data_IF_629985580520
#
_entry.id   IF_629985580520
#
_cell.length_a   1.000
_cell.length_b   1.000
_cell.length_c   1.000
_cell.angle_alpha   90.00
_cell.angle_beta   90.00
_cell.angle_gamma   90.00
#
_symmetry.space_group_name_H-M   'P 1'
#
loop_
_entity.id
_entity.type
_entity.pdbx_description
1 polymer ?
#
# COMPACT_ATOMS: atom_id res chain seq x y z
N UNK A 1 -34.78 -2.46 13.90
CA UNK A 1 -33.19 -2.79 13.41
C UNK A 1 -32.23 -2.07 14.32
N UNK A 2 -31.12 -3.04 14.98
CA UNK A 2 -29.99 -2.25 15.40
C UNK A 2 -28.77 -2.71 14.80
N UNK A 3 -28.30 -1.08 13.61
CA UNK A 3 -27.00 -1.14 13.12
C UNK A 3 -26.49 -1.42 14.08
N UNK A 4 -24.65 -1.78 13.27
CA UNK A 4 -23.48 -1.62 14.49
C UNK A 4 -22.61 -1.14 13.32
N UNK A 5 -21.89 -0.38 13.94
CA UNK A 5 -20.77 0.50 13.07
C UNK A 5 -19.27 0.48 13.51
N UNK A 6 -18.75 -0.48 12.82
CA UNK A 6 -17.18 -0.21 12.92
C UNK A 6 -16.85 1.26 12.35
N UNK A 7 -15.75 2.00 13.42
CA UNK A 7 -15.61 3.09 13.19
C UNK A 7 -14.46 3.30 12.44
N UNK A 8 -13.67 4.09 11.77
CA UNK A 8 -12.81 4.84 11.11
C UNK A 8 -11.29 4.81 12.43
N UNK A 9 -10.68 4.34 12.45
CA UNK A 9 -9.49 4.57 12.97
C UNK A 9 -9.06 2.81 14.45
N UNK A 10 -10.50 2.10 13.91
CA UNK A 10 -10.87 0.89 15.02
C UNK A 10 -9.66 0.09 14.86
N UNK A 11 -8.81 -0.37 16.12
CA UNK A 11 -7.77 -0.91 15.43
C UNK A 11 -7.70 -2.49 15.79
N UNK A 12 -7.20 -3.27 15.00
CA UNK A 12 -6.67 -4.74 14.52
C UNK A 12 -5.24 -5.04 15.13
N UNK A 13 -4.96 -6.16 15.53
CA UNK A 13 -3.51 -6.42 15.94
C UNK A 13 -3.22 -7.73 14.95
N UNK A 14 -2.14 -7.62 13.75
CA UNK A 14 -1.53 -8.67 13.03
C UNK A 14 -0.57 -9.46 13.59
N UNK A 15 -0.27 -10.40 13.47
CA UNK A 15 0.86 -11.18 13.65
C UNK A 15 1.75 -11.95 12.73
N UNK A 16 2.80 -11.71 12.82
CA UNK A 16 3.29 -13.08 12.08
C UNK A 16 5.17 -13.60 12.84
N UNK A 17 6.08 -13.44 12.02
CA UNK A 17 7.08 -14.27 12.51
C UNK A 17 8.13 -13.18 12.79
N UNK A 18 7.97 -11.75 12.48
CA UNK A 18 8.62 -10.45 12.78
C UNK A 18 8.28 -9.94 14.19
N UNK A 19 6.89 -9.96 14.32
CA UNK A 19 6.43 -9.27 16.01
C UNK A 19 4.85 -9.34 15.64
N UNK A 20 4.22 -8.38 16.18
CA UNK A 20 3.02 -7.84 16.46
C UNK A 20 2.82 -6.40 15.71
N UNK A 21 1.72 -6.01 15.21
CA UNK A 21 1.63 -4.96 14.41
C UNK A 21 0.48 -4.38 14.34
N UNK A 22 -0.20 -3.05 14.55
CA UNK A 22 -1.20 -2.78 14.39
C UNK A 22 -1.52 -2.32 13.28
N UNK A 23 -3.12 -3.03 12.84
CA UNK A 23 -4.07 -2.10 11.39
C UNK A 23 -5.08 -1.27 12.06
N UNK A 24 -5.29 -0.72 10.92
CA UNK A 24 -6.58 0.38 11.40
C UNK A 24 -7.50 0.16 9.95
N UNK A 25 -8.56 0.76 10.18
CA UNK A 25 -9.71 0.85 9.60
C UNK A 25 -9.82 2.22 8.99
N UNK A 26 -9.93 2.19 7.66
CA UNK A 26 -10.19 3.94 6.92
C UNK A 26 -10.85 4.24 6.51
N UNK A 27 -11.79 3.84 6.80
CA UNK A 27 -13.76 4.38 7.02
C UNK A 27 -14.60 3.82 7.86
N UNK A 28 -15.25 4.24 8.26
CA UNK A 28 -16.84 3.63 8.83
C UNK A 28 -17.60 2.69 8.09
N UNK A 29 -17.87 1.36 8.38
CA UNK A 29 -18.58 0.47 7.91
C UNK A 29 -19.78 -0.01 8.68
N UNK A 30 -20.63 0.20 8.74
CA UNK A 30 -22.01 0.13 9.30
C UNK A 30 -22.60 -1.27 8.53
N UNK A 31 -23.13 -2.12 9.40
CA UNK A 31 -23.98 -3.17 9.65
C UNK A 31 -25.21 -3.56 10.03
N UNK A 32 -26.47 -4.27 9.51
CA UNK A 32 -27.53 -4.22 10.56
C UNK A 32 -26.86 -5.47 11.04
N UNK A 33 -27.93 -5.58 12.20
CA UNK A 33 -27.67 -7.18 13.14
C UNK A 33 -28.63 -7.76 12.53
N UNK A 34 -28.59 -9.19 12.38
CA UNK A 34 -29.66 -10.25 12.33
C UNK A 34 -29.90 -11.14 13.71
N UNK A 35 -30.78 -12.03 13.53
CA UNK A 35 -30.64 -13.17 14.45
C UNK A 35 -31.13 -14.29 14.18
N UNK A 36 -29.84 -15.11 14.28
CA UNK A 36 -29.85 -16.42 14.04
C UNK A 36 -30.68 -17.16 14.18
N UNK A 37 -30.91 -18.73 13.67
CA UNK A 37 -31.34 -20.16 14.16
C UNK A 37 -31.37 -20.45 15.32
N UNK A 38 -30.70 -19.85 16.47
CA UNK A 38 -30.64 -20.13 17.42
C UNK A 38 -30.94 -18.87 18.30
N UNK A 39 -31.74 -18.32 17.92
CA UNK A 39 -32.37 -17.06 18.08
C UNK A 39 -31.78 -15.61 18.72
N UNK A 40 -30.28 -15.88 18.73
CA UNK A 40 -28.91 -14.91 18.84
C UNK A 40 -28.77 -13.42 18.35
N UNK A 41 -28.70 -12.95 18.38
CA UNK A 41 -28.67 -11.60 17.65
C UNK A 41 -26.88 -11.30 17.17
N UNK A 42 -26.72 -11.08 16.11
CA UNK A 42 -25.57 -11.04 15.37
C UNK A 42 -25.31 -10.06 14.38
N UNK A 43 -24.55 -9.66 14.41
CA UNK A 43 -23.62 -9.26 12.97
C UNK A 43 -22.63 -9.74 12.45
N UNK A 44 -22.35 -9.33 11.36
CA UNK A 44 -21.29 -9.74 10.29
C UNK A 44 -20.86 -8.55 9.17
N UNK A 45 -19.47 -8.26 9.84
CA UNK A 45 -19.01 -7.52 8.57
C UNK A 45 -17.85 -8.72 7.77
N UNK A 46 -18.40 -8.41 6.45
CA UNK A 46 -17.78 -9.17 5.41
C UNK A 46 -16.68 -7.94 4.54
N UNK A 47 -15.65 -8.64 3.96
CA UNK A 47 -14.95 -7.61 2.96
C UNK A 47 -14.54 -6.29 3.68
N UNK A 48 -13.69 -6.48 4.93
CA UNK A 48 -12.88 -5.19 5.61
C UNK A 48 -11.98 -5.20 5.39
N UNK A 49 -11.09 -3.82 4.46
CA UNK A 49 -9.97 -3.99 4.70
C UNK A 49 -9.42 -3.25 5.71
N UNK A 50 -7.97 -3.53 6.19
CA UNK A 50 -7.47 -2.82 7.30
C UNK A 50 -6.16 -2.71 6.47
N UNK A 51 -5.48 -1.75 6.99
CA UNK A 51 -4.32 -1.09 6.49
C UNK A 51 -3.66 -1.13 7.53
N UNK A 52 -2.28 -1.50 7.42
CA UNK A 52 -0.98 -1.50 8.53
C UNK A 52 -1.08 -0.27 9.24
N UNK A 53 -0.69 0.25 10.22
CA UNK A 53 -0.02 1.31 10.90
C UNK A 53 -1.02 2.35 11.87
N UNK A 54 -0.64 3.32 12.26
CA UNK A 54 -1.56 3.70 13.64
C UNK A 54 -2.50 5.08 13.23
N UNK A 55 -3.49 5.10 12.77
CA UNK A 55 -4.10 6.19 12.23
C UNK A 55 -4.02 7.40 13.24
N UNK A 56 -2.74 8.40 12.77
CA UNK A 56 -3.00 9.43 13.40
C UNK A 56 -3.55 10.53 12.96
N UNK A 57 -3.75 11.97 13.66
CA UNK A 57 -4.30 12.94 13.28
C UNK A 57 -3.20 14.02 13.34
N UNK A 58 -2.88 15.19 12.66
CA UNK A 58 -2.90 16.74 13.02
C UNK A 58 -3.72 18.12 12.55
N UNK A 59 -3.56 19.18 13.36
CA UNK A 59 -4.05 19.53 12.93
C UNK A 59 -3.24 20.93 13.03
N UNK A 60 -3.21 21.88 12.07
CA UNK A 60 -2.68 22.94 11.61
C UNK A 60 -3.85 24.27 11.63
N UNK A 61 -3.75 25.30 12.50
CA UNK A 61 -3.83 26.70 12.35
C UNK A 61 -2.97 27.80 11.09
N UNK A 62 -3.88 27.79 9.96
CA UNK A 62 -3.33 28.54 9.05
C UNK A 62 -3.30 30.21 9.58
N UNK A 63 -1.58 30.88 9.64
CA UNK A 63 -1.48 32.01 9.67
C UNK A 63 -0.46 32.31 8.51
N UNK A 64 -0.86 33.45 7.93
CA UNK A 64 -0.38 33.62 6.39
C UNK A 64 0.42 34.90 6.48
N UNK A 65 0.87 35.55 7.72
CA UNK A 65 1.60 36.67 8.45
C UNK A 65 3.34 35.99 8.75
N UNK A 66 3.47 34.49 8.75
CA UNK A 66 4.66 33.84 8.88
C UNK A 66 4.69 32.57 7.53
N UNK A 67 5.76 32.44 7.15
CA UNK A 67 5.77 31.39 6.27
C UNK A 67 5.83 29.96 7.12
N UNK A 68 4.84 29.41 7.27
CA UNK A 68 4.27 28.21 7.83
C UNK A 68 4.61 26.93 6.94
N UNK A 69 5.14 25.73 7.35
CA UNK A 69 4.86 24.29 6.88
C UNK A 69 4.56 23.27 7.81
N UNK A 70 3.72 22.56 6.85
CA UNK A 70 2.90 21.71 7.20
C UNK A 70 3.61 20.46 7.42
N UNK A 71 4.48 20.26 8.44
CA UNK A 71 4.84 19.01 8.16
C UNK A 71 4.61 17.83 8.69
N UNK A 72 4.28 16.35 8.21
CA UNK A 72 4.46 15.17 9.10
C UNK A 72 5.36 15.29 9.89
N UNK A 73 5.19 14.52 11.18
CA UNK A 73 6.50 14.63 11.71
C UNK A 73 6.92 13.37 11.92
N UNK A 74 6.81 12.63 11.08
CA UNK A 74 7.28 10.82 10.62
C UNK A 74 7.41 10.75 9.47
N UNK A 75 8.94 9.69 9.50
CA UNK A 75 9.72 9.58 8.30
C UNK A 75 8.74 8.01 7.77
N UNK A 76 7.92 7.71 8.75
CA UNK A 76 7.56 6.32 8.86
C UNK A 76 5.86 6.06 8.15
N UNK A 77 5.37 7.75 7.56
CA UNK A 77 4.31 8.12 7.37
C UNK A 77 4.06 7.78 5.72
N UNK A 78 2.48 6.95 5.81
CA UNK A 78 1.97 6.53 4.16
C UNK A 78 1.72 8.05 3.81
N UNK A 79 2.06 7.80 2.49
CA UNK A 79 1.96 9.37 1.57
C UNK A 79 0.65 9.18 0.99
N UNK A 80 0.52 7.63 0.48
CA UNK A 80 -0.33 7.06 -0.50
C UNK A 80 -2.12 7.57 -0.29
N UNK A 81 -1.58 7.43 1.44
CA UNK A 81 -3.09 7.29 2.23
C UNK A 81 -3.66 8.31 2.96
N UNK A 82 -3.04 9.30 2.59
CA UNK A 82 -3.42 10.79 3.21
C UNK A 82 -4.45 11.52 2.99
N UNK A 83 -5.61 11.37 4.49
CA UNK A 83 -6.54 12.30 3.82
C UNK A 83 -5.99 13.78 4.58
N UNK A 84 -6.29 14.98 4.06
CA UNK A 84 -5.73 16.02 3.69
C UNK A 84 -8.05 16.86 3.93
N UNK A 85 -7.92 17.40 4.87
CA UNK A 85 -8.85 18.65 4.81
C UNK A 85 -8.99 19.55 5.11
N UNK A 86 -9.60 20.77 4.91
CA UNK A 86 -9.27 22.05 5.07
C UNK A 86 -10.42 22.56 5.68
N UNK A 87 -10.68 23.37 6.37
CA UNK A 87 -11.68 23.83 6.78
C UNK A 87 -11.55 25.73 6.88
N UNK A 88 -12.20 25.86 5.41
CA UNK A 88 -12.01 27.42 5.75
C UNK A 88 -13.09 27.97 5.98
N UNK A 89 -12.28 29.72 6.77
CA UNK A 89 -12.97 30.35 7.24
C UNK A 89 -14.35 30.95 6.69
N UNK A 90 -14.43 30.74 5.33
CA UNK A 90 -15.35 31.53 4.64
C UNK A 90 -16.85 29.79 3.97
N UNK A 91 -16.38 29.00 4.49
CA UNK A 91 -16.65 27.72 4.09
C UNK A 91 -17.50 27.64 5.16
N UNK A 92 -18.96 26.99 5.63
CA UNK A 92 -19.71 26.17 6.46
C UNK A 92 -19.21 24.63 6.54
N UNK A 93 -18.73 23.47 5.40
CA UNK A 93 -18.44 22.70 5.31
C UNK A 93 -16.95 22.16 5.39
N UNK A 94 -16.17 21.50 5.81
CA UNK A 94 -14.62 21.22 5.27
C UNK A 94 -14.63 20.52 4.12
N UNK A 95 -13.62 21.31 3.78
CA UNK A 95 -13.33 20.94 2.09
C UNK A 95 -12.26 19.81 1.78
N UNK A 96 -12.53 18.30 1.61
CA UNK A 96 -11.81 17.17 1.32
C UNK A 96 -10.14 17.55 -0.15
N UNK A 97 -9.27 17.61 0.42
CA UNK A 97 -8.20 18.12 -1.15
C UNK A 97 -7.56 16.88 -1.11
N UNK A 98 -7.46 16.66 -2.31
CA UNK A 98 -7.13 15.54 -3.29
C UNK A 98 -5.37 15.53 -3.13
N UNK A 99 -4.33 14.69 -3.53
CA UNK A 99 -3.35 14.69 -4.10
C UNK A 99 -2.83 14.96 -5.76
N UNK A 100 -1.72 16.01 -5.75
CA UNK A 100 -1.50 16.18 -7.32
C UNK A 100 -0.28 15.20 -7.80
N UNK A 101 -1.29 14.26 -8.51
CA UNK A 101 -0.71 13.65 -9.60
C UNK A 101 0.04 14.14 -11.14
N UNK A 102 -0.51 15.23 -11.31
CA UNK A 102 -0.11 15.58 -12.52
C UNK A 102 -0.75 17.68 -12.92
N UNK A 103 0.70 17.99 -13.16
CA UNK A 103 0.82 19.46 -12.65
C UNK A 103 -0.31 20.50 -14.04
N UNK A 104 -0.41 19.35 -15.17
CA UNK A 104 -1.10 20.00 -16.24
C UNK A 104 -2.61 20.40 -15.97
N UNK A 105 -3.50 19.47 -15.72
CA UNK A 105 -4.72 19.61 -15.26
C UNK A 105 -5.34 20.14 -14.19
N UNK A 106 -4.35 21.29 -13.63
CA UNK A 106 -4.75 21.72 -12.44
C UNK A 106 -5.19 23.41 -12.59
N UNK A 107 -6.39 23.53 -11.94
CA UNK A 107 -7.08 25.10 -12.12
C UNK A 107 -6.74 25.47 -10.80
N UNK A 108 -6.71 27.17 -11.17
CA UNK A 108 -6.56 27.78 -9.86
C UNK A 108 -7.66 27.88 -8.73
N UNK A 109 -9.00 27.09 -9.02
CA UNK A 109 -9.52 26.52 -7.64
C UNK A 109 -9.81 25.69 -7.27
N UNK A 110 -8.77 24.16 -7.75
CA UNK A 110 -9.02 23.00 -7.19
C UNK A 110 -8.16 23.40 -5.99
N UNK A 111 -9.05 21.72 -5.31
CA UNK A 111 -8.46 21.14 -4.00
C UNK A 111 -7.21 20.45 -3.66
N UNK A 112 -6.28 20.71 -4.01
CA UNK A 112 -5.16 19.78 -4.44
C UNK A 112 -4.01 20.25 -3.43
N UNK A 113 -3.31 19.16 -2.76
CA UNK A 113 -1.89 19.54 -2.30
C UNK A 113 -0.97 18.70 -2.67
N UNK A 114 0.53 19.06 -2.61
CA UNK A 114 1.49 18.46 -3.46
C UNK A 114 2.12 18.02 -1.52
N UNK A 115 2.73 16.98 -1.83
CA UNK A 115 3.63 16.44 -0.89
C UNK A 115 5.46 15.98 -1.47
N UNK A 116 6.00 16.48 -0.54
CA UNK A 116 7.50 16.82 -0.83
C UNK A 116 8.00 16.30 0.67
N UNK A 117 9.43 15.74 -0.04
CA UNK A 117 10.37 15.05 1.33
C UNK A 117 11.12 16.41 1.58
N UNK A 118 11.32 16.76 2.95
CA UNK A 118 12.15 17.69 3.58
C UNK A 118 13.86 17.11 3.65
N UNK A 119 14.40 18.18 4.04
CA UNK A 119 16.21 16.95 4.42
C UNK A 119 16.27 16.72 5.83
N UNK A 120 14.98 16.26 6.31
CA UNK A 120 15.17 15.67 7.60
C UNK A 120 14.00 14.31 7.21
N UNK A 121 14.05 13.53 5.81
CA UNK A 121 13.59 12.43 5.98
C UNK A 121 11.94 12.80 6.52
N UNK A 122 11.30 13.65 6.60
CA UNK A 122 10.15 14.34 6.78
C UNK A 122 9.44 14.30 5.39
N UNK A 123 7.51 14.35 5.54
CA UNK A 123 7.16 14.80 4.43
C UNK A 123 6.06 16.17 4.85
N UNK A 124 6.73 17.02 3.60
CA UNK A 124 5.62 18.70 3.59
C UNK A 124 4.51 18.97 2.63
N UNK A 125 3.31 19.02 3.52
CA UNK A 125 2.45 19.29 2.49
C UNK A 125 2.20 20.40 1.92
N UNK A 126 2.07 20.82 0.58
CA UNK A 126 2.52 21.92 0.41
C UNK A 126 1.05 22.32 -0.54
N UNK A 127 -0.24 23.49 -0.57
CA UNK A 127 -0.89 23.73 -1.02
C UNK A 127 -0.89 24.68 -2.23
N UNK A 128 -2.03 24.68 -2.83
CA UNK A 128 -1.91 25.96 -4.23
C UNK A 128 -1.52 27.37 -3.86
N UNK A 129 -1.29 27.75 -4.60
CA UNK A 129 -0.25 29.57 -4.42
C UNK A 129 -1.87 30.26 -5.09
N UNK A 130 -2.90 30.04 -6.09
CA UNK A 130 -3.83 30.45 -6.84
C UNK A 130 -4.05 30.54 -8.16
N UNK A 131 -2.81 30.12 -8.45
CA UNK A 131 -2.52 29.50 -10.04
C UNK A 131 -2.52 28.20 -10.48
N UNK A 132 -1.63 27.24 -9.83
CA UNK A 132 -1.98 25.73 -9.55
C UNK A 132 -2.70 25.07 -8.28
N UNK A 133 -3.76 25.65 -8.29
CA UNK A 133 -4.96 25.15 -7.14
C UNK A 133 -5.25 26.31 -5.88
N UNK A 134 -6.05 26.24 -5.09
CA UNK A 134 -6.50 26.61 -4.52
C UNK A 134 -5.90 27.17 -3.49
N UNK A 135 -5.39 28.41 -2.81
CA UNK A 135 -4.54 28.89 -1.99
C UNK A 135 -5.70 29.01 -0.37
N UNK A 136 -4.75 28.31 0.48
CA UNK A 136 -5.09 28.54 2.01
C UNK A 136 -5.38 29.75 2.33
N UNK A 137 -6.12 30.44 2.87
CA UNK A 137 -6.43 31.85 3.77
C UNK A 137 -5.74 32.09 5.32
N UNK A 138 -5.54 32.80 6.08
CA UNK A 138 -5.21 33.28 7.01
C UNK A 138 -6.77 32.89 8.08
N UNK A 139 -6.79 32.16 8.98
CA UNK A 139 -8.07 31.33 9.83
C UNK A 139 -8.27 30.20 9.24
N UNK A 140 -8.00 29.54 7.94
CA UNK A 140 -8.30 28.57 7.60
C UNK A 140 -8.31 26.98 9.01
N UNK A 141 -8.38 26.00 9.05
CA UNK A 141 -7.88 25.03 9.67
C UNK A 141 -7.57 23.86 8.92
N UNK A 142 -6.52 23.01 9.07
CA UNK A 142 -5.73 22.27 8.05
C UNK A 142 -6.09 20.80 9.08
N UNK A 143 -6.67 19.87 8.89
CA UNK A 143 -6.52 18.44 9.73
C UNK A 143 -5.94 17.22 7.89
N UNK A 144 -4.63 16.94 8.23
CA UNK A 144 -4.24 16.03 8.24
C UNK A 144 -4.02 14.55 8.69
N UNK A 145 -4.88 13.80 8.11
CA UNK A 145 -4.98 12.43 8.93
C UNK A 145 -3.67 11.45 8.23
N UNK A 146 -3.37 10.44 8.15
CA UNK A 146 -2.04 9.46 8.02
C UNK A 146 -1.98 8.39 8.78
N UNK A 147 -1.43 7.35 8.34
CA UNK A 147 -0.83 6.25 8.77
C UNK A 147 0.49 6.36 8.67
N UNK A 148 0.93 5.80 10.44
CA UNK A 148 2.14 5.92 10.31
C UNK A 148 2.54 4.10 10.66
N UNK A 149 3.11 3.76 9.48
CA UNK A 149 3.50 2.65 9.42
C UNK A 149 4.77 1.84 9.92
N UNK A 150 5.05 0.44 9.87
CA UNK A 150 6.38 -0.12 9.90
C UNK A 150 6.13 -0.95 8.55
N UNK A 151 6.36 -0.64 7.45
CA UNK A 151 6.83 -0.94 6.05
C UNK A 151 6.46 -2.09 5.92
N UNK A 152 7.63 -3.10 5.25
CA UNK A 152 7.89 -4.41 5.03
C UNK A 152 7.59 -5.47 6.26
N UNK A 153 7.89 -4.84 7.39
CA UNK A 153 7.95 -5.86 8.37
C UNK A 153 6.52 -6.39 8.78
N UNK A 154 5.51 -5.44 8.91
CA UNK A 154 4.28 -6.64 9.06
C UNK A 154 4.00 -7.30 7.62
N UNK A 155 4.17 -7.20 6.58
CA UNK A 155 3.78 -8.47 5.68
C UNK A 155 3.31 -9.63 6.44
N UNK A 156 3.23 -10.75 5.65
CA UNK A 156 2.81 -11.91 6.26
C UNK A 156 1.88 -12.35 7.31
N UNK A 157 1.15 -10.81 7.71
CA UNK A 157 0.56 -10.76 9.27
C UNK A 157 -0.72 -12.08 8.81
N UNK A 158 -0.43 -13.29 8.83
CA UNK A 158 -1.52 -14.29 8.52
C UNK A 158 -2.74 -14.57 9.96
N UNK A 159 -2.90 -13.73 11.13
CA UNK A 159 -3.93 -14.06 12.44
C UNK A 159 -3.97 -12.55 12.68
N UNK A 160 -5.40 -12.39 13.15
CA UNK A 160 -5.53 -11.19 13.46
C UNK A 160 -6.70 -10.86 14.52
N UNK A 161 -6.53 -9.61 15.69
CA UNK A 161 -7.25 -9.96 17.01
C UNK A 161 -7.58 -8.48 17.43
N UNK A 162 -9.21 -8.44 17.39
CA UNK A 162 -10.00 -7.64 17.42
C UNK A 162 -9.28 -6.64 18.91
N UNK A 163 -9.12 -5.15 18.50
CA UNK A 163 -8.68 -4.67 20.01
C UNK A 163 -9.58 -3.24 19.96
N UNK A 164 -10.30 -2.91 19.01
CA UNK A 164 -10.88 -2.13 18.96
C UNK A 164 -12.56 -1.87 19.39
N UNK A 165 -13.17 -0.89 19.21
CA UNK A 165 -14.67 -1.02 19.99
C UNK A 165 -15.53 -0.72 18.47
N UNK A 166 -16.85 -0.82 18.70
CA UNK A 166 -17.93 -0.94 17.63
C UNK A 166 -19.38 -0.17 18.68
N UNK A 167 -19.54 0.53 17.54
CA UNK A 167 -21.14 1.55 17.75
C UNK A 167 -21.99 1.11 18.11
N UNK A 168 -23.05 1.13 18.46
CA UNK A 168 -24.16 0.60 18.69
C UNK A 168 -25.08 2.20 18.80
N UNK A 169 -25.50 2.95 17.31
CA UNK A 169 -26.34 4.21 18.04
C UNK A 169 -25.41 5.21 18.47
N UNK A 170 -26.16 5.83 20.05
CA UNK A 170 -24.99 6.41 20.83
C UNK A 170 -24.07 5.59 21.78
N UNK A 171 -24.13 4.20 21.62
CA UNK A 171 -23.53 3.54 23.08
C UNK A 171 -21.99 2.42 22.12
N UNK A 172 -21.04 2.98 22.70
CA UNK A 172 -19.75 2.46 22.56
C UNK A 172 -19.93 0.78 23.21
N UNK A 173 -19.59 -0.18 22.35
CA UNK A 173 -19.75 -1.82 23.35
C UNK A 173 -17.82 -2.42 23.06
N UNK A 174 -16.98 -2.30 23.74
CA UNK A 174 -16.03 -2.70 24.18
C UNK A 174 -15.15 -3.53 24.20
N UNK A 175 -16.05 -4.64 24.68
CA UNK A 175 -16.05 -6.37 25.11
C UNK A 175 -16.33 -6.96 24.66
N UNK A 176 -15.83 -6.90 23.31
CA UNK A 176 -16.10 -8.25 22.29
C UNK A 176 -15.07 -8.50 21.76
N UNK A 177 -15.50 -9.99 21.60
CA UNK A 177 -14.52 -11.05 21.41
C UNK A 177 -15.36 -11.90 19.99
N UNK A 178 -14.83 -11.38 18.39
CA UNK A 178 -15.53 -11.20 17.76
C UNK A 178 -14.73 -12.75 16.63
N UNK A 179 -15.12 -13.62 15.94
CA UNK A 179 -14.54 -14.62 15.48
C UNK A 179 -14.00 -14.20 13.86
N UNK A 180 -13.10 -13.68 14.47
CA UNK A 180 -12.08 -13.32 12.62
C UNK A 180 -11.84 -14.10 11.35
N UNK A 181 -12.07 -14.08 10.38
CA UNK A 181 -11.06 -14.64 9.25
C UNK A 181 -10.79 -14.01 8.22
N UNK A 182 -9.58 -14.71 8.30
CA UNK A 182 -8.52 -14.02 7.35
C UNK A 182 -8.88 -14.38 5.64
N UNK A 183 -9.45 -13.17 5.10
CA UNK A 183 -9.33 -13.87 3.80
C UNK A 183 -7.61 -13.87 3.25
N UNK A 184 -6.84 -12.76 3.22
CA UNK A 184 -5.76 -12.56 2.22
C UNK A 184 -4.10 -12.51 3.76
N UNK A 185 -3.81 -12.88 3.60
CA UNK A 185 -2.40 -12.25 4.70
C UNK A 185 -2.28 -10.57 4.23
N UNK A 186 -1.55 -10.61 5.16
CA UNK A 186 -0.81 -8.75 5.13
C UNK A 186 0.17 -8.47 4.15
N UNK A 187 -0.06 -7.77 3.06
CA UNK A 187 0.85 -7.49 1.40
C UNK A 187 1.01 -5.83 1.71
N UNK A 188 1.72 -5.68 0.34
CA UNK A 188 1.91 -4.45 0.05
C UNK A 188 2.89 -3.12 0.80
N UNK A 189 3.23 -3.80 1.76
CA UNK A 189 4.27 -2.98 2.69
C UNK A 189 5.51 -3.61 2.07
N UNK A 190 6.54 -2.09 1.95
CA UNK A 190 8.09 -1.70 1.18
C UNK A 190 8.56 -0.91 1.95
N UNK A 191 9.80 -0.96 2.13
CA UNK A 191 10.66 0.00 2.57
C UNK A 191 11.16 0.67 1.71
N UNK A 192 11.30 2.15 2.18
CA UNK A 192 12.09 2.95 0.51
C UNK A 192 12.60 2.60 -0.24
N UNK A 193 13.07 3.09 -1.31
CA UNK A 193 13.89 2.67 -2.62
C UNK A 193 14.91 3.26 -2.19
N UNK A 194 15.77 2.17 -2.21
CA UNK A 194 17.54 2.25 -1.73
C UNK A 194 17.91 3.78 -3.29
N UNK A 195 19.18 4.52 -2.40
CA UNK A 195 19.68 5.37 -3.99
C UNK A 195 20.22 4.27 -5.06
N UNK A 196 20.52 2.63 -4.85
CA UNK A 196 21.10 2.55 -6.19
C UNK A 196 19.62 1.69 -7.26
N UNK A 197 18.49 1.86 -6.32
CA UNK A 197 17.86 1.45 -7.25
C UNK A 197 17.39 2.75 -7.97
N UNK A 198 17.42 3.66 -7.06
CA UNK A 198 16.76 5.27 -7.54
C UNK A 198 18.26 5.38 -8.85
N UNK A 199 19.43 5.46 -8.79
CA UNK A 199 20.36 5.34 -10.12
C UNK A 199 19.79 4.50 -11.46
N UNK A 200 18.70 3.38 -10.96
CA UNK A 200 19.15 2.39 -11.94
C UNK A 200 17.62 3.03 -12.77
N UNK A 201 16.37 3.21 -12.06
CA UNK A 201 15.02 3.15 -12.55
C UNK A 201 14.80 5.02 -13.16
N UNK A 202 15.35 6.32 -12.32
CA UNK A 202 15.43 7.25 -12.73
C UNK A 202 15.59 7.71 -14.19
N UNK A 203 16.34 7.24 -14.45
CA UNK A 203 16.66 7.38 -16.02
C UNK A 203 15.77 6.41 -16.88
N UNK A 204 15.72 5.38 -16.69
CA UNK A 204 14.63 4.41 -17.61
C UNK A 204 13.07 5.03 -17.20
N UNK A 205 12.52 5.75 -16.50
CA UNK A 205 11.80 6.39 -15.98
C UNK A 205 11.63 7.78 -16.55
N UNK A 206 12.27 8.18 -16.87
CA UNK A 206 12.35 9.27 -17.64
C UNK A 206 12.90 9.60 -19.12
N UNK A 207 13.33 8.31 -19.60
CA UNK A 207 13.40 7.88 -21.21
C UNK A 207 11.82 7.45 -21.32
N UNK A 208 11.13 6.49 -20.71
CA UNK A 208 9.71 6.19 -21.16
C UNK A 208 8.78 7.24 -21.45
N UNK A 209 8.88 8.34 -21.05
CA UNK A 209 8.05 9.64 -20.24
C UNK A 209 6.62 9.19 -20.30
N UNK A 210 6.47 8.52 -19.41
CA UNK A 210 5.00 7.72 -18.66
C UNK A 210 4.46 6.78 -20.10
N UNK A 211 5.05 6.42 -21.25
CA UNK A 211 4.63 5.37 -22.55
C UNK A 211 5.35 3.84 -21.62
N UNK A 212 4.37 2.91 -21.98
CA UNK A 212 4.58 1.59 -21.99
C UNK A 212 4.67 1.10 -23.60
N UNK A 213 5.29 0.63 -24.06
CA UNK A 213 5.99 0.61 -25.60
C UNK A 213 7.07 -0.38 -25.76
N UNK A 214 8.14 -0.59 -25.12
CA UNK A 214 9.43 -1.63 -24.87
C UNK A 214 8.58 -2.54 -23.72
N UNK A 215 9.03 -3.57 -23.56
CA UNK A 215 9.43 -4.41 -22.70
C UNK A 215 9.70 -4.04 -20.76
N UNK A 216 10.87 -3.43 -20.93
CA UNK A 216 11.65 -2.62 -20.18
C UNK A 216 10.94 -1.39 -19.81
N UNK A 217 9.59 -0.70 -20.88
CA UNK A 217 8.53 0.39 -20.17
C UNK A 217 8.03 -0.60 -19.02
N UNK A 218 7.35 -1.80 -19.86
CA UNK A 218 6.21 -2.13 -18.64
C UNK A 218 7.12 -2.65 -17.38
N UNK A 219 8.19 -3.10 -17.24
CA UNK A 219 8.61 -3.78 -16.26
C UNK A 219 9.16 -2.11 -15.43
N UNK A 220 9.77 -1.34 -16.05
CA UNK A 220 9.69 0.17 -15.44
C UNK A 220 8.38 0.86 -14.75
N UNK A 221 6.94 0.82 -15.37
CA UNK A 221 5.55 0.97 -15.11
C UNK A 221 5.62 -0.09 -14.33
N UNK A 222 4.87 -1.21 -14.57
CA UNK A 222 4.85 -2.24 -13.10
C UNK A 222 5.56 -2.17 -11.76
N UNK A 223 6.93 -1.78 -11.65
CA UNK A 223 7.93 -1.25 -10.43
C UNK A 223 7.16 -0.08 -10.21
N UNK A 224 6.78 0.92 -10.66
CA UNK A 224 6.35 1.94 -9.95
C UNK A 224 5.05 2.04 -9.71
N UNK A 225 4.02 1.04 -10.03
CA UNK A 225 2.50 0.92 -9.95
C UNK A 225 2.84 0.05 -9.03
N UNK A 226 3.27 -0.65 -8.53
CA UNK A 226 3.82 -1.92 -7.54
C UNK A 226 4.71 -2.54 -7.10
N UNK A 227 5.44 -1.34 -6.03
CA UNK A 227 6.35 -1.33 -5.56
C UNK A 227 6.89 -2.86 -5.51
N UNK A 228 6.02 -3.37 -4.31
CA UNK A 228 6.36 -4.59 -3.31
C UNK A 228 6.22 -6.13 -4.12
N UNK A 229 7.25 -6.09 -5.65
CA UNK A 229 7.15 -6.98 -6.07
C UNK A 229 9.16 -7.60 -5.84
N UNK A 230 9.02 -9.29 -5.75
CA UNK A 230 10.00 -10.05 -5.67
C UNK A 230 10.80 -10.65 -6.87
N UNK A 231 9.75 -10.40 -7.89
CA UNK A 231 9.74 -10.65 -9.25
C UNK A 231 9.25 -10.35 -10.32
N UNK A 232 9.32 -9.66 -11.88
CA UNK A 232 9.07 -8.99 -12.35
C UNK A 232 9.07 -9.57 -14.07
N UNK A 233 9.12 -10.26 -14.50
CA UNK A 233 9.43 -10.60 -16.04
C UNK A 233 8.02 -10.38 -17.06
N UNK A 234 8.62 -9.24 -18.25
CA UNK A 234 7.65 -8.65 -19.43
C UNK A 234 8.28 -9.68 -20.53
N UNK A 235 6.71 -9.75 -21.39
CA UNK A 235 7.22 -10.34 -22.75
C UNK A 235 6.21 -10.25 -23.30
N UNK A 236 6.47 -9.81 -24.61
CA UNK A 236 5.26 -9.94 -25.94
C UNK A 236 4.88 -11.18 -26.26
N UNK A 237 3.26 -10.96 -26.58
CA UNK A 237 2.52 -11.84 -26.90
C UNK A 237 3.04 -12.52 -27.75
N UNK A 238 4.27 -12.39 -29.06
CA UNK A 238 4.74 -13.16 -30.02
C UNK A 238 5.65 -14.44 -29.52
N UNK A 239 6.06 -14.67 -27.85
CA UNK A 239 6.90 -15.26 -27.34
C UNK A 239 6.38 -16.41 -27.00
N UNK A 240 4.77 -16.33 -26.59
CA UNK A 240 4.16 -16.81 -26.25
C UNK A 240 3.57 -18.14 -26.76
N UNK A 241 3.41 -19.44 -26.12
CA UNK A 241 3.02 -20.41 -26.94
C UNK A 241 1.06 -21.24 -26.71
N UNK A 242 0.82 -21.01 -27.79
CA UNK A 242 0.48 -20.24 -29.41
C UNK A 242 0.66 -18.47 -29.27
N UNK A 243 1.73 -18.20 -30.15
CA UNK A 243 1.74 -16.93 -30.35
C UNK A 243 0.59 -16.15 -30.54
N UNK A 244 0.13 -14.52 -29.70
CA UNK A 244 -0.64 -13.93 -29.32
C UNK A 244 -0.52 -12.18 -29.62
N UNK A 245 -0.69 -12.40 -30.94
CA UNK A 245 -0.26 -10.92 -31.25
C UNK A 245 -1.15 -9.71 -30.68
N UNK A 246 -0.28 -8.46 -30.14
CA UNK A 246 -1.38 -7.25 -29.64
C UNK A 246 -1.53 -7.66 -27.84
N UNK A 247 -0.73 -8.71 -27.58
CA UNK A 247 -0.79 -8.21 -26.25
C UNK A 247 0.93 -8.36 -25.48
N UNK A 248 0.63 -8.02 -24.25
CA UNK A 248 1.81 -8.10 -23.40
C UNK A 248 1.59 -8.89 -22.45
N UNK A 249 2.56 -9.62 -22.12
CA UNK A 249 2.42 -10.44 -20.84
C UNK A 249 2.83 -10.11 -19.82
N UNK A 250 2.48 -9.82 -18.20
CA UNK A 250 3.33 -9.73 -17.09
C UNK A 250 3.33 -10.52 -16.36
N UNK A 251 4.00 -11.59 -16.00
CA UNK A 251 4.68 -12.36 -14.63
C UNK A 251 5.04 -11.93 -13.58
N UNK A 252 4.37 -11.38 -12.33
CA UNK A 252 4.78 -10.33 -11.40
C UNK A 252 4.74 -11.07 -10.19
N UNK A 253 5.58 -11.44 -9.26
CA UNK A 253 5.56 -12.38 -7.79
C UNK A 253 5.72 -11.27 -6.82
N UNK A 254 5.04 -11.16 -6.36
CA UNK A 254 4.74 -10.28 -5.20
C UNK A 254 6.15 -10.89 -3.75
N UNK A 255 5.99 -10.12 -2.63
CA UNK A 255 6.83 -10.21 -1.80
C UNK A 255 5.82 -11.21 -0.94
N UNK A 256 6.45 -11.77 -0.07
CA UNK A 256 5.47 -12.93 0.62
C UNK A 256 4.16 -13.74 0.01
N UNK A 257 4.06 -13.08 -0.93
CA UNK A 257 3.38 -14.84 -1.61
C UNK A 257 3.61 -14.91 -3.21
N UNK A 258 2.68 -16.58 -3.90
CA UNK A 258 3.64 -16.99 -4.79
C UNK A 258 2.59 -16.15 -6.10
N UNK A 259 1.68 -15.52 -5.80
CA UNK A 259 0.93 -14.88 -7.08
C UNK A 259 -0.03 -13.35 -6.27
N UNK A 260 -0.14 -12.15 -7.34
CA UNK A 260 -1.14 -11.66 -7.10
C UNK A 260 -2.54 -11.97 -6.88
N UNK A 261 -3.06 -11.42 -6.08
CA UNK A 261 -4.63 -11.81 -6.24
C UNK A 261 -5.63 -11.42 -7.33
N UNK A 262 -6.40 -11.59 -7.31
CA UNK A 262 -7.51 -11.22 -8.53
C UNK A 262 -7.64 -9.29 -8.69
N UNK A 263 -8.07 -9.83 -7.57
CA UNK A 263 -8.10 -7.81 -6.96
C UNK A 263 -7.24 -6.76 -7.84
N UNK A 264 -6.38 -7.30 -6.60
CA UNK A 264 -4.54 -6.55 -7.54
C UNK A 264 -4.53 -6.57 -8.97
N UNK A 265 -4.71 -7.68 -10.03
CA UNK A 265 -4.47 -7.62 -10.88
C UNK A 265 -4.95 -7.16 -12.02
N UNK A 266 -6.42 -7.17 -11.50
CA UNK A 266 -7.36 -6.51 -12.40
C UNK A 266 -6.89 -4.28 -12.20
N UNK A 267 -6.63 -4.44 -11.02
CA UNK A 267 -6.76 -2.90 -10.93
C UNK A 267 -4.99 -2.68 -10.95
N UNK A 268 -3.96 -3.46 -11.32
CA UNK A 268 -2.72 -3.14 -12.13
C UNK A 268 -3.43 -3.10 -13.28
N UNK A 269 -3.83 -3.74 -13.84
CA UNK A 269 -4.45 -3.83 -15.27
C UNK A 269 -4.78 -2.32 -15.57
N UNK A 270 -5.65 -2.41 -14.89
CA UNK A 270 -6.31 -1.17 -15.11
C UNK A 270 -6.00 0.08 -15.09
N UNK A 271 -4.37 0.13 -14.26
CA UNK A 271 -3.46 1.37 -13.99
C UNK A 271 -2.48 1.21 -15.10
N UNK A 272 -2.19 0.67 -15.91
CA UNK A 272 -1.06 0.04 -16.65
C UNK A 272 -1.88 0.86 -17.93
N UNK A 273 -3.14 0.05 -17.91
CA UNK A 273 -3.54 0.58 -19.03
C UNK A 273 -4.04 1.88 -19.61
N UNK A 274 -3.55 2.23 -19.22
CA UNK A 274 -3.33 4.55 -19.14
C UNK A 274 -2.13 4.77 -19.88
N UNK A 275 -1.08 4.04 -19.82
CA UNK A 275 0.21 4.17 -20.61
C UNK A 275 -0.27 3.42 -21.94
N UNK A 276 -0.37 1.98 -21.64
CA UNK A 276 0.11 1.84 -23.09
C UNK A 276 -0.43 2.13 -24.31
N UNK A 277 -0.19 1.73 -25.52
CA UNK A 277 -0.62 2.23 -26.35
C UNK A 277 -1.83 1.30 -27.05
N UNK A 278 -2.84 1.80 -27.56
CA UNK A 278 -4.18 1.76 -28.09
C UNK A 278 -4.50 0.20 -28.61
N UNK A 279 -4.03 -0.04 -29.34
CA UNK A 279 -3.52 -1.90 -29.91
C UNK A 279 -3.07 -3.15 -29.39
N UNK A 280 -2.16 -2.56 -28.04
CA UNK A 280 -1.55 -3.35 -27.04
C UNK A 280 -2.45 -3.74 -25.48
N UNK A 281 -2.84 -4.69 -25.65
CA UNK A 281 -3.62 -5.34 -24.01
C UNK A 281 -2.33 -6.04 -23.40
N UNK A 282 -2.44 -5.49 -22.10
CA UNK A 282 -1.40 -5.94 -20.92
C UNK A 282 -2.41 -7.28 -20.09
N UNK A 283 -1.99 -8.09 -19.92
CA UNK A 283 -2.44 -9.71 -19.47
C UNK A 283 -1.55 -9.69 -18.62
N UNK A 284 -2.04 -10.01 -16.68
CA UNK A 284 -1.24 -10.14 -15.78
C UNK A 284 -1.54 -11.67 -15.60
N UNK A 285 -0.19 -12.38 -15.58
CA UNK A 285 -0.57 -13.70 -15.80
C UNK A 285 -0.07 -14.45 -14.17
N UNK A 286 -0.13 -15.59 -13.49
CA UNK A 286 0.96 -16.09 -12.04
C UNK A 286 2.28 -16.42 -12.81
N UNK A 287 2.62 -16.39 -11.97
CA UNK A 287 4.48 -16.91 -11.90
C UNK A 287 4.04 -18.81 -12.18
N UNK A 288 5.01 -19.47 -12.92
CA UNK A 288 5.08 -20.54 -12.49
C UNK A 288 6.62 -21.12 -12.16
N UNK A 289 6.31 -21.84 -11.48
CA UNK A 289 7.68 -22.89 -10.24
C UNK A 289 8.54 -23.75 -11.05
N UNK A 290 9.59 -23.48 -11.11
CA UNK A 290 10.76 -24.53 -11.52
C UNK A 290 11.18 -25.43 -9.92
N UNK A 291 10.84 -25.68 -9.42
CA UNK A 291 11.80 -26.41 -8.08
C UNK A 291 12.88 -27.03 -8.76
N UNK A 292 14.16 -26.93 -8.34
CA UNK A 292 15.28 -27.39 -8.31
C UNK A 292 15.70 -28.81 -7.17
N UNK A 293 15.64 -29.51 -6.89
CA UNK A 293 16.40 -30.57 -5.96
C UNK A 293 18.07 -30.66 -5.90
N UNK A 294 18.65 -30.65 -5.38
CA UNK A 294 20.23 -30.77 -5.75
C UNK A 294 20.54 -31.65 -4.65
N UNK A 295 20.76 -33.16 -4.51
CA UNK A 295 21.81 -34.01 -3.83
C UNK A 295 23.39 -33.39 -4.73
N UNK A 296 24.16 -33.22 -3.27
CA UNK A 296 25.35 -33.32 -2.74
C UNK A 296 26.35 -34.28 -2.32
N UNK A 297 27.20 -35.04 -2.64
CA UNK A 297 28.04 -35.77 -1.83
C UNK A 297 29.05 -34.93 -1.05
N UNK A 298 29.21 -34.99 -0.31
CA UNK A 298 30.72 -34.17 0.01
C UNK A 298 31.43 -35.15 0.78
N UNK A 299 33.06 -35.47 -0.34
CA UNK A 299 33.80 -35.91 0.41
C UNK A 299 34.74 -35.14 1.28
N UNK A 300 35.16 -35.59 2.54
CA UNK A 300 36.18 -35.13 3.16
C UNK A 300 36.74 -35.73 4.00
N UNK A 301 38.68 -35.59 4.00
CA UNK A 301 38.90 -35.96 5.15
C UNK A 301 39.37 -35.72 6.51
N UNK A 302 38.51 -36.44 7.63
CA UNK A 302 38.70 -36.21 9.10
C UNK A 302 40.25 -35.87 9.60
N UNK A 303 41.10 -35.52 9.40
CA UNK A 303 42.39 -35.95 9.43
C UNK A 303 42.98 -33.86 9.76
N UNK A 304 42.28 -33.96 8.33
CA UNK A 304 42.92 -32.60 7.80
C UNK A 304 41.32 -31.43 8.39
N UNK A 305 40.36 -31.45 8.76
CA UNK A 305 39.32 -30.42 8.64
C UNK A 305 39.13 -31.14 10.53
N UNK A 306 38.91 -29.73 11.11
CA UNK A 306 38.39 -29.51 12.31
C UNK A 306 36.82 -29.34 12.29
N UNK A 307 36.28 -29.12 11.20
CA UNK A 307 34.76 -29.70 11.26
C UNK A 307 34.20 -31.08 11.50
N UNK A 308 32.80 -31.29 12.42
CA UNK A 308 32.52 -32.44 12.20
C UNK A 308 31.25 -32.55 10.81
N UNK A 309 30.92 -34.18 10.41
CA UNK A 309 30.17 -34.02 9.39
C UNK A 309 28.98 -32.83 9.50
N UNK A 310 28.26 -32.63 10.47
CA UNK A 310 27.28 -31.56 10.75
C UNK A 310 27.43 -30.13 10.56
N UNK A 311 28.61 -30.18 11.15
CA UNK A 311 28.91 -28.60 10.74
C UNK A 311 29.34 -28.43 9.13
N UNK A 312 29.84 -29.14 8.38
CA UNK A 312 30.30 -29.31 7.10
C UNK A 312 28.58 -29.35 6.58
N UNK A 313 27.96 -30.25 6.50
CA UNK A 313 26.27 -30.11 5.64
C UNK A 313 25.53 -28.95 6.10
N UNK A 314 26.01 -27.93 7.20
CA UNK A 314 25.30 -26.78 7.25
C UNK A 314 25.48 -26.24 6.89
N UNK A 315 26.81 -25.68 6.36
CA UNK A 315 27.95 -24.46 5.35
C UNK A 315 27.38 -25.18 4.20
N UNK A 316 26.65 -26.37 3.51
CA UNK A 316 26.75 -26.80 1.79
C UNK A 316 25.43 -26.32 2.26
N UNK A 317 24.33 -26.35 3.17
CA UNK A 317 23.29 -25.42 3.03
C UNK A 317 22.51 -24.40 2.84
N UNK A 318 23.67 -23.53 3.37
CA UNK A 318 23.60 -21.52 3.48
C UNK A 318 24.03 -21.72 1.90
#
# INVERSE_FOLDING_TARGET
QSSLTLKKGTAFVGKNAEGTFIFSVLADVTRESYIDGNGIRRVTFTDIDIYQGNLLNLNYAVDTSTKQSFIIPSADADVDLLTVIVDHFDTSVPLSYRPVKDITEISATDRVYFVQENKSEQFEIIFGDGVFGRKIQNGDSIAIEYLNTNKALANECSSFEFVGSIISGSTTITDLQPTITVTTNAFGGADPEDVTSIKYLAPRYYSSQRRAVTVRDYETLVAELYPNLQSLSVYGGEEANPPQYGKVYIVAKPNGAEALTTTAKKELQKAIKKYTILSVIPEIIDPSFLYLEITSFVYYNNNNTRRNSANITNVVRS
#
